data_IF_342969442682
#
_entry.id   IF_342969442682
#
_cell.length_a   1.000
_cell.length_b   1.000
_cell.length_c   1.000
_cell.angle_alpha   90.00
_cell.angle_beta   90.00
_cell.angle_gamma   90.00
#
_symmetry.space_group_name_H-M   'P 1'
#
loop_
_entity.id
_entity.type
_entity.pdbx_description
1 polymer ?
#
# COMPACT_ATOMS: atom_id res chain seq x y z
N UNK A 1 -23.13 -8.03 -15.10
CA UNK A 1 -23.35 -8.78 -15.96
C UNK A 1 -23.36 -10.25 -15.56
N UNK A 2 -24.79 -10.66 -15.80
CA UNK A 2 -25.28 -12.32 -15.76
C UNK A 2 -24.82 -13.00 -16.66
N UNK A 3 -23.88 -14.34 -17.06
CA UNK A 3 -22.82 -14.84 -18.03
C UNK A 3 -24.19 -15.46 -18.18
N UNK A 4 -25.46 -16.15 -18.07
CA UNK A 4 -26.38 -17.04 -18.23
C UNK A 4 -27.40 -16.15 -19.19
N UNK A 5 -27.92 -15.12 -18.97
CA UNK A 5 -28.74 -14.30 -19.89
C UNK A 5 -27.97 -13.16 -20.86
N UNK A 6 -26.95 -12.81 -20.26
CA UNK A 6 -25.96 -11.91 -20.63
C UNK A 6 -26.81 -10.46 -20.19
N UNK A 7 -27.88 -10.29 -19.66
CA UNK A 7 -28.09 -8.71 -18.94
C UNK A 7 -27.12 -9.00 -18.31
N UNK A 8 -27.48 -7.01 -18.31
CA UNK A 8 -26.23 -5.94 -17.38
C UNK A 8 -26.77 -4.92 -17.25
N UNK A 9 -26.39 -3.83 -15.84
CA UNK A 9 -27.07 -2.91 -15.65
C UNK A 9 -25.45 -2.19 -15.82
N UNK A 10 -26.21 -0.83 -15.62
CA UNK A 10 -24.75 0.02 -15.92
C UNK A 10 -25.04 1.05 -14.49
N UNK A 11 -23.87 1.51 -13.91
CA UNK A 11 -24.25 2.51 -12.36
C UNK A 11 -22.96 3.48 -12.11
N UNK A 12 -23.08 4.48 -12.40
CA UNK A 12 -22.05 5.57 -12.26
C UNK A 12 -22.12 6.23 -11.07
N UNK A 13 -20.82 6.22 -10.04
CA UNK A 13 -20.91 6.83 -9.10
C UNK A 13 -19.81 8.33 -9.40
N UNK A 14 -20.04 9.29 -8.33
CA UNK A 14 -18.92 10.04 -8.68
C UNK A 14 -18.19 10.18 -7.25
N UNK A 15 -17.12 9.26 -7.31
CA UNK A 15 -16.40 9.06 -5.89
C UNK A 15 -14.99 9.90 -5.81
N UNK A 16 -14.82 10.76 -6.56
CA UNK A 16 -13.73 11.46 -6.89
C UNK A 16 -12.21 10.58 -7.64
N UNK A 17 -10.95 10.60 -7.29
CA UNK A 17 -9.84 9.60 -7.56
C UNK A 17 -10.30 8.77 -7.16
N UNK A 18 -9.83 7.49 -7.81
CA UNK A 18 -10.02 5.98 -6.81
C UNK A 18 -8.46 5.46 -7.47
N UNK A 19 -7.75 4.90 -6.24
CA UNK A 19 -6.73 4.60 -6.11
C UNK A 19 -6.66 3.20 -6.34
N UNK A 20 -7.68 2.46 -5.54
CA UNK A 20 -7.55 0.89 -5.19
C UNK A 20 -9.60 0.94 -5.52
N UNK A 21 -9.47 -0.45 -6.04
CA UNK A 21 -10.55 -1.03 -6.24
C UNK A 21 -10.84 -2.68 -5.40
N UNK A 22 -11.33 -2.91 -4.77
CA UNK A 22 -11.96 -4.23 -3.62
C UNK A 22 -12.90 -5.11 -4.26
N UNK A 23 -12.97 -5.89 -4.09
CA UNK A 23 -14.54 -6.57 -3.90
C UNK A 23 -14.34 -7.99 -3.98
N UNK A 24 -15.42 -7.68 -2.52
CA UNK A 24 -15.40 -9.35 -1.38
C UNK A 24 -16.49 -9.62 -2.43
N UNK A 25 -16.94 -11.11 -1.95
CA UNK A 25 -18.10 -11.61 -2.35
C UNK A 25 -19.49 -10.59 -2.20
N UNK A 26 -19.94 -10.27 -1.76
CA UNK A 26 -21.15 -9.15 -1.57
C UNK A 26 -21.05 -7.76 -1.86
N UNK A 27 -19.81 -7.35 -1.73
CA UNK A 27 -19.91 -5.98 -1.16
C UNK A 27 -18.37 -5.50 -2.82
N UNK A 28 -18.32 -4.37 -2.90
CA UNK A 28 -17.41 -3.36 -3.86
C UNK A 28 -17.08 -2.60 -2.99
N UNK A 29 -15.91 -2.15 -2.63
CA UNK A 29 -14.99 -0.97 -2.17
C UNK A 29 -14.33 -0.43 -3.19
N UNK A 30 -14.27 0.98 -2.98
CA UNK A 30 -13.75 2.05 -4.04
C UNK A 30 -13.22 3.02 -2.84
N UNK A 31 -11.72 3.12 -2.79
CA UNK A 31 -10.39 3.93 -1.94
C UNK A 31 -10.14 4.74 -2.71
N UNK A 32 -9.74 5.76 -2.37
CA UNK A 32 -9.32 7.38 -2.68
C UNK A 32 -8.24 7.56 -1.12
N UNK A 33 -7.14 8.12 -1.67
CA UNK A 33 -5.99 8.22 -0.99
C UNK A 33 -6.33 10.21 -1.04
N UNK A 34 -6.21 10.90 0.15
CA UNK A 34 -6.85 12.45 0.01
C UNK A 34 -5.24 12.50 0.86
N UNK A 35 -4.48 13.21 0.64
CA UNK A 35 -3.42 14.34 1.13
C UNK A 35 -3.91 15.54 1.91
N UNK A 36 -3.76 16.13 3.05
CA UNK A 36 -4.25 17.01 3.54
C UNK A 36 -3.46 18.43 2.96
N UNK A 37 -3.75 18.99 2.35
CA UNK A 37 -3.63 20.11 1.81
C UNK A 37 -3.14 21.45 3.13
N UNK A 38 -1.90 21.84 2.45
CA UNK A 38 -1.52 22.95 2.44
C UNK A 38 -2.58 24.71 3.13
N UNK A 39 -3.53 24.41 2.60
CA UNK A 39 -4.88 24.95 2.75
C UNK A 39 -5.95 24.66 4.11
N UNK A 40 -5.90 23.52 4.15
CA UNK A 40 -6.60 23.00 5.18
C UNK A 40 -5.96 23.20 6.23
N UNK A 41 -4.69 22.67 6.28
CA UNK A 41 -3.87 23.25 7.27
C UNK A 41 -3.64 24.59 8.21
N UNK A 42 -3.44 25.87 7.07
CA UNK A 42 -3.70 27.09 7.34
C UNK A 42 -4.63 27.76 8.18
N UNK A 43 -6.20 26.79 6.93
CA UNK A 43 -7.44 27.23 7.62
C UNK A 43 -7.79 27.23 9.06
N UNK A 44 -6.94 25.71 9.57
CA UNK A 44 -6.82 24.70 10.88
C UNK A 44 -6.51 26.18 11.92
N UNK A 45 -5.28 26.87 11.23
CA UNK A 45 -4.32 28.12 11.95
C UNK A 45 -5.39 28.85 12.62
N UNK A 46 -6.04 29.41 10.86
CA UNK A 46 -6.48 30.90 11.06
C UNK A 46 -7.57 30.27 12.27
N UNK A 47 -9.16 29.34 12.21
CA UNK A 47 -9.94 29.49 12.66
C UNK A 47 -9.41 28.91 14.34
N UNK A 48 -8.68 29.13 14.92
CA UNK A 48 -7.95 28.64 16.40
C UNK A 48 -7.92 30.13 16.66
N UNK A 49 -7.34 31.12 15.60
CA UNK A 49 -7.16 32.66 15.66
C UNK A 49 -8.06 33.72 15.67
N UNK A 50 -9.44 32.96 15.52
CA UNK A 50 -10.58 33.97 15.07
C UNK A 50 -11.09 34.77 16.42
N UNK A 51 -11.02 34.03 17.19
CA UNK A 51 -11.52 34.05 18.91
C UNK A 51 -11.36 35.50 19.24
N UNK A 52 -9.54 35.50 18.71
CA UNK A 52 -8.94 36.60 19.38
C UNK A 52 -8.50 37.62 18.46
N UNK A 53 -9.24 38.00 17.42
CA UNK A 53 -9.01 39.14 16.10
C UNK A 53 -10.40 39.66 16.64
N UNK A 54 -9.27 41.15 16.68
CA UNK A 54 -10.97 42.26 16.01
C UNK A 54 -11.92 41.70 15.38
N UNK A 55 -13.11 42.08 16.00
CA UNK A 55 -14.52 42.07 15.44
C UNK A 55 -14.53 42.33 13.59
N UNK A 56 -13.79 43.64 13.43
CA UNK A 56 -13.83 43.68 12.21
C UNK A 56 -13.35 42.99 11.09
N UNK A 57 -11.77 42.23 11.89
CA UNK A 57 -11.43 41.18 11.12
C UNK A 57 -11.72 40.17 11.10
N UNK A 58 -12.12 39.41 12.11
CA UNK A 58 -12.88 38.58 12.22
C UNK A 58 -14.12 38.63 11.14
N UNK A 59 -15.27 39.74 11.20
CA UNK A 59 -15.55 39.83 10.43
C UNK A 59 -15.83 39.71 8.98
N UNK A 60 -15.24 40.49 8.53
CA UNK A 60 -14.18 40.52 6.93
C UNK A 60 -14.15 38.37 7.26
N UNK A 61 -13.45 38.34 7.71
CA UNK A 61 -13.00 36.63 7.30
C UNK A 61 -14.11 35.55 7.38
N UNK A 62 -15.17 35.65 8.19
CA UNK A 62 -16.62 35.09 8.20
C UNK A 62 -16.74 35.38 6.78
N UNK A 63 -17.59 36.49 6.41
CA UNK A 63 -17.83 37.07 5.22
C UNK A 63 -17.27 36.27 3.89
N UNK A 64 -15.61 36.32 3.93
CA UNK A 64 -15.22 35.70 3.07
C UNK A 64 -15.78 34.31 3.04
N UNK A 65 -15.67 33.50 4.39
CA UNK A 65 -15.65 32.06 4.54
C UNK A 65 -17.24 31.16 3.89
N UNK A 66 -18.00 32.70 4.56
CA UNK A 66 -19.36 31.83 3.51
C UNK A 66 -19.72 32.47 2.17
N UNK A 67 -18.60 33.22 1.43
CA UNK A 67 -19.01 33.49 0.63
C UNK A 67 -19.55 32.36 -0.72
N UNK A 68 -19.35 32.53 -1.96
CA UNK A 68 -19.37 31.41 -2.73
C UNK A 68 -18.23 31.76 -3.61
N UNK A 69 -16.72 31.85 -3.21
CA UNK A 69 -15.61 31.38 -4.07
C UNK A 69 -15.63 29.98 -3.45
N UNK A 70 -14.34 29.47 -4.61
CA UNK A 70 -14.03 28.30 -4.63
C UNK A 70 -13.50 28.31 -3.51
N UNK A 71 -13.09 26.96 -2.07
CA UNK A 71 -12.76 26.60 -0.78
C UNK A 71 -11.31 27.19 -0.68
N UNK A 72 -10.25 26.77 -2.27
CA UNK A 72 -8.62 27.41 -1.58
C UNK A 72 -8.77 28.79 -1.62
N UNK A 73 -9.42 29.47 -2.60
CA UNK A 73 -9.78 30.88 -2.67
C UNK A 73 -10.24 31.43 -1.88
N UNK A 74 -10.94 31.26 -0.99
CA UNK A 74 -11.45 31.69 0.54
C UNK A 74 -10.62 32.01 1.03
N UNK A 75 -9.86 30.47 1.33
CA UNK A 75 -8.39 30.38 2.60
C UNK A 75 -7.00 31.44 2.14
N UNK A 76 -6.89 31.43 0.46
CA UNK A 76 -6.13 32.43 0.41
C UNK A 76 -6.45 33.79 0.61
N UNK A 77 -7.80 34.06 0.33
CA UNK A 77 -8.19 35.46 0.34
C UNK A 77 -8.14 36.31 2.12
N UNK A 78 -8.93 34.95 2.89
CA UNK A 78 -8.38 35.24 4.41
C UNK A 78 -7.22 35.40 5.10
N UNK A 79 -6.37 34.54 4.11
CA UNK A 79 -4.77 34.66 4.83
C UNK A 79 -4.53 36.04 4.89
N UNK A 80 -4.54 36.31 3.68
CA UNK A 80 -3.97 37.91 2.81
C UNK A 80 -4.89 38.65 3.44
N UNK A 81 -5.94 39.08 3.72
CA UNK A 81 -6.71 39.79 4.82
C UNK A 81 -6.11 39.94 5.97
N UNK A 82 -5.36 37.97 6.59
CA UNK A 82 -5.19 38.30 8.11
C UNK A 82 -3.64 38.66 7.90
N UNK A 83 -3.04 39.08 6.98
CA UNK A 83 -1.61 39.13 6.89
C UNK A 83 -1.31 40.52 6.84
N UNK A 84 -1.97 41.41 5.98
CA UNK A 84 -2.58 42.71 5.75
C UNK A 84 -2.96 43.47 7.21
N UNK A 85 -3.75 43.16 7.79
CA UNK A 85 -4.29 43.72 9.15
C UNK A 85 -2.26 43.01 9.78
N UNK A 86 -2.21 42.65 9.96
CA UNK A 86 -0.61 41.91 11.04
C UNK A 86 0.44 42.87 10.67
N UNK A 87 0.29 43.63 9.23
CA UNK A 87 1.44 44.62 8.84
C UNK A 87 1.02 45.74 9.48
N UNK A 88 -0.10 45.88 10.14
CA UNK A 88 -1.18 47.22 10.74
C UNK A 88 -0.66 47.39 12.04
N UNK A 89 -0.21 46.58 12.71
CA UNK A 89 -0.22 46.53 14.01
C UNK A 89 1.38 47.37 14.69
N UNK A 90 1.53 47.42 15.31
CA UNK A 90 2.73 47.67 16.14
C UNK A 90 3.85 46.56 16.27
N UNK A 91 5.27 46.89 16.26
CA UNK A 91 5.97 46.06 16.43
C UNK A 91 6.00 44.73 17.70
N UNK A 92 5.90 45.49 18.80
CA UNK A 92 5.39 44.24 20.16
C UNK A 92 4.04 43.57 19.45
N UNK A 93 3.23 44.37 19.20
CA UNK A 93 1.92 43.42 18.87
C UNK A 93 1.77 42.36 18.36
N UNK A 94 2.73 42.90 17.09
CA UNK A 94 2.70 41.50 15.37
C UNK A 94 3.65 40.56 16.40
N UNK A 95 4.89 41.12 17.06
CA UNK A 95 5.63 39.37 17.76
C UNK A 95 4.93 38.83 18.42
N UNK A 96 4.18 39.31 19.80
CA UNK A 96 3.32 38.84 20.10
C UNK A 96 2.04 37.44 19.47
N UNK A 97 1.86 38.20 18.72
CA UNK A 97 0.60 37.70 17.57
C UNK A 97 1.37 36.73 17.10
N UNK A 98 2.99 36.64 16.44
CA UNK A 98 3.26 35.79 15.49
C UNK A 98 3.36 34.79 16.52
N UNK A 99 4.03 34.61 17.94
CA UNK A 99 4.32 33.88 18.81
C UNK A 99 3.23 32.85 18.82
N UNK A 100 1.99 33.32 19.21
CA UNK A 100 0.64 32.70 19.43
C UNK A 100 0.20 31.81 17.84
N UNK A 101 0.58 32.61 16.87
CA UNK A 101 0.22 31.59 15.37
C UNK A 101 1.61 30.42 15.55
N UNK A 102 2.45 30.42 16.06
CA UNK A 102 3.59 29.68 15.83
C UNK A 102 2.99 28.74 17.57
N UNK A 103 2.56 28.88 18.39
CA UNK A 103 2.04 28.07 19.46
C UNK A 103 0.47 27.12 19.14
N UNK A 104 -0.16 27.55 18.23
CA UNK A 104 -1.65 27.50 17.64
C UNK A 104 -0.92 26.56 16.30
N UNK A 105 -0.13 27.20 15.70
CA UNK A 105 0.92 26.14 14.55
C UNK A 105 0.96 25.15 15.06
N UNK A 106 1.96 24.61 16.30
CA UNK A 106 2.31 23.46 16.56
C UNK A 106 1.20 23.00 16.99
N UNK A 107 0.53 23.52 17.95
CA UNK A 107 -1.15 22.93 18.66
C UNK A 107 -1.67 21.63 17.28
N UNK A 108 -1.91 22.57 16.11
CA UNK A 108 -2.54 21.95 15.03
C UNK A 108 -1.71 21.05 13.86
N UNK A 109 -0.36 21.10 14.22
CA UNK A 109 -0.04 20.05 13.22
C UNK A 109 0.68 19.28 14.28
N UNK A 110 1.09 19.01 15.55
CA UNK A 110 2.01 18.16 16.26
C UNK A 110 0.99 16.84 15.91
N UNK A 111 1.71 15.45 15.58
CA UNK A 111 0.69 14.57 15.39
C UNK A 111 -0.11 14.08 14.21
N UNK A 112 0.12 15.45 13.47
CA UNK A 112 -1.31 15.78 12.29
C UNK A 112 -0.78 14.70 11.65
N UNK A 113 -1.96 13.87 10.94
CA UNK A 113 -1.76 12.43 10.07
C UNK A 113 -1.70 13.53 8.46
N UNK A 114 -0.90 13.52 7.27
CA UNK A 114 -0.56 13.98 6.21
C UNK A 114 -1.45 13.12 5.29
N UNK A 115 -1.86 11.89 5.19
CA UNK A 115 -2.53 11.38 4.13
C UNK A 115 -3.87 10.44 4.83
N UNK A 116 -5.23 10.51 4.30
CA UNK A 116 -6.34 9.55 4.70
C UNK A 116 -7.19 9.33 3.58
N UNK A 117 -7.01 7.67 3.41
CA UNK A 117 -7.56 6.89 2.89
C UNK A 117 -9.48 6.78 3.04
N UNK A 118 -10.24 7.66 2.19
CA UNK A 118 -11.59 7.02 1.84
C UNK A 118 -11.70 6.39 1.41
N UNK A 119 -12.92 5.47 2.12
CA UNK A 119 -13.59 3.96 1.86
C UNK A 119 -14.98 4.32 1.50
N UNK A 120 -15.02 3.96 0.43
CA UNK A 120 -16.72 3.45 -0.29
C UNK A 120 -17.28 2.39 -0.40
N UNK A 121 -18.04 1.81 0.47
CA UNK A 121 -18.65 0.42 0.25
C UNK A 121 -20.23 0.10 -0.48
N UNK A 122 -20.10 -0.58 -1.35
CA UNK A 122 -21.56 -0.57 -2.32
C UNK A 122 -21.55 -1.89 -1.87
N UNK A 123 -22.72 -2.29 -1.76
CA UNK A 123 -23.80 -3.91 -1.97
C UNK A 123 -24.19 -4.18 -2.98
N UNK A 124 -23.87 -5.54 -3.14
CA UNK A 124 -23.90 -5.82 -4.81
C UNK A 124 -25.11 -6.57 -4.61
N UNK A 125 -26.13 -6.70 -5.34
CA UNK A 125 -27.53 -7.20 -5.18
C UNK A 125 -28.07 -7.61 -6.20
N UNK A 126 -27.70 -8.97 -7.14
CA UNK A 126 -27.93 -9.27 -8.18
C UNK A 126 -27.36 -8.59 -9.41
N UNK A 127 -28.19 -7.93 -10.11
CA UNK A 127 -27.35 -6.80 -11.07
C UNK A 127 -27.21 -5.23 -10.94
N UNK A 128 -27.67 -5.24 -9.31
CA UNK A 128 -27.76 -3.81 -8.80
C UNK A 128 -26.56 -3.72 -7.58
N UNK A 129 -25.64 -1.89 -8.20
CA UNK A 129 -24.78 -1.49 -7.70
C UNK A 129 -25.23 -0.75 -6.54
N UNK A 130 -25.29 -1.05 -5.02
CA UNK A 130 -26.09 0.16 -3.62
C UNK A 130 -25.33 0.48 -3.22
N UNK A 131 -24.69 2.15 -2.90
CA UNK A 131 -23.93 2.76 -2.25
C UNK A 131 -24.68 2.47 -0.98
N UNK A 132 -24.02 2.01 -0.01
CA UNK A 132 -24.43 1.71 1.79
C UNK A 132 -23.86 2.22 2.78
N UNK A 133 -22.14 2.67 2.33
CA UNK A 133 -21.51 3.17 3.33
C UNK A 133 -20.19 4.02 3.00
N UNK A 134 -19.72 5.20 3.96
CA UNK A 134 -18.34 5.65 3.67
C UNK A 134 -17.84 6.07 4.51
N UNK A 135 -16.60 5.64 4.80
CA UNK A 135 -15.67 6.04 5.94
C UNK A 135 -14.17 6.77 5.68
N UNK A 136 -13.47 6.56 6.49
CA UNK A 136 -12.07 7.03 5.92
C UNK A 136 -11.01 6.72 7.57
N UNK A 137 -9.98 6.39 7.09
CA UNK A 137 -8.71 5.72 8.04
C UNK A 137 -7.31 6.90 7.77
N UNK A 138 -6.60 7.03 8.56
CA UNK A 138 -5.27 7.38 8.79
C UNK A 138 -4.44 6.71 7.24
N UNK A 139 -3.52 7.50 7.02
CA UNK A 139 -2.84 6.63 5.64
C UNK A 139 -3.50 6.60 4.59
N UNK A 140 -2.44 5.92 4.04
CA UNK A 140 -2.20 5.53 2.52
C UNK A 140 -2.34 3.88 2.34
N UNK A 141 -3.11 3.08 1.26
CA UNK A 141 -2.84 1.90 1.25
C UNK A 141 -1.95 1.26 0.09
N UNK A 142 -0.98 0.52 0.17
CA UNK A 142 0.10 0.24 -0.65
C UNK A 142 -0.84 -0.60 -1.84
N UNK A 143 -1.32 -1.85 -1.75
CA UNK A 143 -1.85 -2.37 -2.75
C UNK A 143 -3.14 -3.01 -2.45
N UNK A 144 -4.12 -3.96 -3.13
CA UNK A 144 -5.44 -4.75 -2.71
C UNK A 144 -5.11 -5.73 -2.02
N UNK A 145 -3.89 -6.44 -1.93
CA UNK A 145 -3.47 -7.07 -0.62
C UNK A 145 -3.66 -6.49 0.74
N UNK A 146 -3.67 -5.45 0.77
CA UNK A 146 -3.71 -4.50 2.18
C UNK A 146 -4.60 -3.91 2.69
N UNK A 147 -6.01 -4.96 1.94
CA UNK A 147 -7.62 -4.35 1.63
C UNK A 147 -8.31 -6.11 2.51
N UNK A 148 -8.55 -6.28 2.99
CA UNK A 148 -9.84 -7.61 2.93
C UNK A 148 -11.38 -7.13 3.78
N UNK A 149 -11.96 -8.32 3.25
CA UNK A 149 -13.42 -8.11 4.05
C UNK A 149 -13.85 -9.49 4.95
N UNK A 150 -13.78 -9.98 5.93
CA UNK A 150 -13.92 -10.80 7.04
C UNK A 150 -15.08 -11.11 7.93
N UNK A 151 -15.89 -11.99 8.44
CA UNK A 151 -16.40 -11.71 9.21
C UNK A 151 -17.21 -10.90 9.47
N UNK A 152 -17.91 -10.38 8.49
CA UNK A 152 -18.29 -8.57 8.36
C UNK A 152 -17.61 -7.47 9.05
N UNK A 153 -16.37 -7.95 8.84
CA UNK A 153 -15.36 -6.59 8.61
C UNK A 153 -14.45 -6.32 7.63
N UNK A 154 -14.45 -5.10 7.60
CA UNK A 154 -13.20 -4.52 6.61
C UNK A 154 -12.53 -4.12 7.16
N UNK A 155 -11.48 -4.93 7.19
CA UNK A 155 -10.02 -4.72 7.38
C UNK A 155 -8.64 -4.09 6.47
N UNK A 156 -8.01 -3.14 6.96
CA UNK A 156 -7.39 -2.28 6.19
C UNK A 156 -5.87 -2.36 6.82
N UNK A 157 -4.60 -2.29 6.50
CA UNK A 157 -3.53 -1.71 6.45
C UNK A 157 -2.82 -0.61 5.76
N UNK A 158 -2.68 0.20 6.39
CA UNK A 158 -2.39 1.67 5.97
C UNK A 158 -0.28 1.83 6.35
N UNK A 159 0.25 2.37 5.28
CA UNK A 159 1.26 3.45 6.42
C UNK A 159 1.06 4.97 6.39
N UNK A 160 1.04 5.90 7.54
CA UNK A 160 0.54 7.02 7.81
C UNK A 160 2.06 7.81 8.10
N UNK A 161 2.06 8.91 7.55
CA UNK A 161 2.94 9.86 7.78
C UNK A 161 2.60 11.24 8.56
N UNK A 162 3.15 11.34 10.00
CA UNK A 162 2.65 12.19 10.87
C UNK A 162 3.87 13.80 11.11
N UNK A 163 3.30 14.84 10.96
CA UNK A 163 4.24 15.50 11.62
C UNK A 163 4.40 15.47 13.16
N UNK A 164 6.00 16.06 13.19
CA UNK A 164 6.32 16.28 14.60
C UNK A 164 7.01 17.80 14.52
N UNK A 165 6.67 18.52 15.63
CA UNK A 165 7.50 19.52 15.86
C UNK A 165 8.88 19.49 16.28
N UNK A 166 9.99 19.39 16.13
CA UNK A 166 11.34 19.00 16.53
C UNK A 166 11.27 19.39 17.96
N UNK A 167 12.02 19.35 19.26
CA UNK A 167 12.25 19.69 20.29
C UNK A 167 13.33 20.38 20.33
N UNK A 168 13.58 21.73 21.19
CA UNK A 168 14.46 22.78 20.76
C UNK A 168 14.35 23.70 19.38
N UNK A 169 13.60 23.37 18.33
CA UNK A 169 13.57 24.21 17.53
C UNK A 169 12.64 24.02 16.91
N UNK A 170 11.18 25.18 17.38
CA UNK A 170 9.98 25.40 16.87
C UNK A 170 9.58 26.18 15.77
N UNK A 171 10.89 26.01 14.52
CA UNK A 171 10.51 25.85 12.79
C UNK A 171 11.08 24.87 12.46
N UNK A 172 11.62 24.19 13.14
CA UNK A 172 11.72 22.83 12.42
C UNK A 172 10.91 21.55 12.71
N UNK A 173 10.35 20.81 11.27
CA UNK A 173 9.41 20.08 11.43
C UNK A 173 9.73 18.81 10.76
N UNK A 174 9.88 17.45 11.42
CA UNK A 174 9.92 16.63 10.79
C UNK A 174 8.90 15.48 10.84
N UNK A 175 8.78 14.82 9.88
CA UNK A 175 7.44 13.76 9.59
C UNK A 175 8.45 12.27 9.98
N UNK A 176 7.39 11.32 10.51
CA UNK A 176 7.62 10.14 10.82
C UNK A 176 6.95 9.01 10.33
N UNK A 177 7.49 8.52 9.69
CA UNK A 177 6.31 7.22 8.85
C UNK A 177 6.09 6.12 10.09
N UNK A 178 4.89 5.36 10.10
CA UNK A 178 4.18 3.91 10.98
C UNK A 178 3.28 3.64 10.38
N UNK A 179 2.90 2.32 10.44
CA UNK A 179 1.96 1.45 9.81
C UNK A 179 0.71 1.23 10.53
N UNK A 180 -0.28 0.77 10.10
CA UNK A 180 -1.51 0.82 11.14
C UNK A 180 -2.16 -0.38 10.17
N UNK A 181 -3.42 -1.17 11.36
CA UNK A 181 -3.94 -1.70 10.87
C UNK A 181 -5.20 -1.27 11.32
N UNK A 182 -6.67 -0.74 10.59
CA UNK A 182 -7.89 -0.31 11.26
C UNK A 182 -9.32 -2.00 10.75
N UNK A 183 -9.86 -1.95 11.91
CA UNK A 183 -11.07 -2.76 11.34
C UNK A 183 -12.15 -1.91 11.59
N UNK A 184 -13.30 -2.12 10.22
CA UNK A 184 -14.18 -1.29 10.27
C UNK A 184 -15.42 -2.47 10.26
N UNK A 185 -16.69 -1.66 10.91
CA UNK A 185 -17.53 -2.42 11.02
C UNK A 185 -18.06 -1.99 9.22
N UNK A 186 -19.26 -2.54 8.85
CA UNK A 186 -20.28 -2.33 7.55
C UNK A 186 -20.44 -0.98 7.29
N UNK A 187 -20.58 -0.23 8.61
CA UNK A 187 -20.95 1.03 8.07
C UNK A 187 -19.85 1.72 7.96
N UNK A 188 -18.27 0.97 8.00
CA UNK A 188 -17.26 1.51 8.04
C UNK A 188 -16.70 2.65 9.00
N UNK A 189 -17.61 2.29 10.14
CA UNK A 189 -16.89 2.76 11.53
C UNK A 189 -15.68 1.98 12.07
N UNK A 190 -14.82 2.64 12.20
CA UNK A 190 -13.51 2.16 13.22
C UNK A 190 -14.14 1.16 14.44
N UNK A 191 -13.83 -0.14 14.73
CA UNK A 191 -14.28 -0.80 15.44
C UNK A 191 -12.54 -1.45 16.66
N UNK A 192 -11.58 -1.32 15.96
CA UNK A 192 -10.88 -1.46 16.58
C UNK A 192 -9.22 -0.89 15.36
N UNK A 193 -8.36 -1.49 16.26
CA UNK A 193 -7.14 -0.19 15.75
C UNK A 193 -5.63 -1.10 16.24
N UNK A 194 -4.45 -1.54 15.30
CA UNK A 194 -3.34 -1.56 15.56
C UNK A 194 -2.34 0.23 15.60
N UNK A 195 -1.84 0.80 15.53
CA UNK A 195 -0.88 1.96 14.88
C UNK A 195 0.19 1.89 15.53
N UNK A 196 0.83 2.56 15.22
CA UNK A 196 2.45 3.00 15.23
C UNK A 196 3.29 1.58 15.27
N UNK A 197 2.67 0.74 14.26
CA UNK A 197 3.68 -0.27 14.10
C UNK A 197 5.03 -0.04 13.60
N UNK A 198 6.60 -0.61 13.89
CA UNK A 198 7.24 -0.24 12.75
C UNK A 198 7.83 1.29 12.33
N UNK A 199 8.09 2.25 13.30
CA UNK A 199 8.19 3.64 13.25
C UNK A 199 9.12 4.37 12.35
N UNK A 200 9.15 4.85 11.07
CA UNK A 200 10.11 5.51 10.51
C UNK A 200 9.83 4.16 9.46
N UNK A 201 9.12 3.34 8.91
CA UNK A 201 9.38 2.42 8.01
C UNK A 201 8.04 2.48 7.09
N UNK A 202 7.70 1.28 6.15
CA UNK A 202 6.44 1.98 5.39
C UNK A 202 6.22 0.38 4.97
N UNK A 203 4.76 -0.06 4.95
CA UNK A 203 4.58 -1.83 4.81
C UNK A 203 5.08 -1.57 3.08
N UNK A 204 5.60 -3.16 2.69
CA UNK A 204 6.16 -3.54 1.30
C UNK A 204 5.54 -4.71 0.90
N UNK A 205 4.94 -5.41 1.69
CA UNK A 205 3.92 -6.37 1.10
C UNK A 205 2.74 -6.82 2.52
N UNK A 206 1.26 -6.58 2.15
CA UNK A 206 0.46 -7.54 3.39
C UNK A 206 -0.35 -9.01 2.62
N UNK A 207 -0.53 -9.44 3.64
CA UNK A 207 -1.20 -10.26 3.46
C UNK A 207 -2.25 -10.53 4.43
N UNK A 208 -3.55 -11.08 4.11
CA UNK A 208 -4.36 -11.62 4.99
C UNK A 208 -5.09 -13.08 4.86
N UNK A 209 -4.99 -13.50 6.00
CA UNK A 209 -5.09 -15.04 6.27
C UNK A 209 -6.61 -15.71 7.21
N UNK A 210 -7.57 -15.82 7.07
CA UNK A 210 -8.98 -15.64 8.63
C UNK A 210 -8.88 -14.54 9.37
N UNK A 211 -8.25 -15.16 10.79
CA UNK A 211 -8.44 -14.28 11.63
C UNK A 211 -6.48 -13.53 11.60
N UNK A 212 -5.61 -13.90 10.64
CA UNK A 212 -4.52 -13.43 10.66
C UNK A 212 -4.16 -12.34 9.64
N UNK A 213 -3.17 -11.36 9.97
CA UNK A 213 -2.55 -10.57 9.04
C UNK A 213 -1.40 -10.66 9.09
N UNK A 214 -0.46 -10.33 7.79
CA UNK A 214 1.07 -10.69 7.64
C UNK A 214 1.49 -9.48 7.07
N UNK A 215 2.34 -8.44 7.71
CA UNK A 215 2.66 -7.55 7.24
C UNK A 215 4.48 -7.46 7.22
N UNK A 216 4.91 -7.11 6.28
CA UNK A 216 6.25 -6.72 5.87
C UNK A 216 6.52 -5.52 5.80
N UNK A 217 7.63 -4.61 6.62
CA UNK A 217 7.86 -3.31 6.70
C UNK A 217 9.11 -3.01 6.74
N UNK A 218 9.41 -2.06 5.96
CA UNK A 218 11.57 -2.33 5.66
C UNK A 218 12.13 -1.22 5.75
N UNK A 219 13.23 -0.87 6.30
CA UNK A 219 13.96 0.05 6.77
C UNK A 219 15.58 0.14 6.30
N UNK A 220 16.46 -1.07 7.13
CA UNK A 220 17.42 -1.65 6.52
C UNK A 220 17.63 -3.28 6.95
N UNK A 221 16.70 -3.68 7.65
CA UNK A 221 16.00 -5.51 7.85
C UNK A 221 14.81 -5.56 8.08
N UNK A 222 14.05 -6.41 7.65
CA UNK A 222 12.66 -6.56 7.12
C UNK A 222 12.32 -7.77 8.00
N UNK A 223 11.15 -7.07 9.01
CA UNK A 223 10.82 -7.81 10.09
C UNK A 223 9.39 -8.06 9.51
N UNK A 224 8.99 -9.76 9.23
CA UNK A 224 7.97 -10.28 8.99
C UNK A 224 6.87 -10.01 10.49
N UNK A 225 5.71 -9.39 10.32
CA UNK A 225 4.66 -9.32 11.46
C UNK A 225 3.90 -10.06 11.09
N UNK A 226 3.53 -11.05 12.61
CA UNK A 226 2.32 -11.64 12.60
C UNK A 226 1.11 -11.12 13.55
N UNK A 227 0.14 -10.95 13.07
CA UNK A 227 -0.95 -9.61 13.85
C UNK A 227 -2.17 -10.87 14.16
N UNK A 228 -3.04 -10.80 15.14
CA UNK A 228 -3.71 -11.29 15.26
C UNK A 228 -5.25 -10.63 15.57
N UNK A 229 -6.12 -11.15 14.57
CA UNK A 229 -7.06 -10.18 14.12
C UNK A 229 -8.21 -11.06 14.60
N UNK A 230 -8.19 -12.08 15.73
CA UNK A 230 -9.42 -12.72 16.06
C UNK A 230 -10.67 -11.75 16.88
N UNK A 231 -10.04 -11.11 17.39
CA UNK A 231 -11.06 -10.21 18.26
C UNK A 231 -10.54 -8.95 17.49
N UNK A 232 -11.87 -8.46 16.75
CA UNK A 232 -11.92 -7.10 16.13
C UNK A 232 -11.63 -6.27 16.58
N UNK A 233 -12.16 -5.57 18.02
CA UNK A 233 -11.49 -4.89 18.82
C UNK A 233 -9.94 -4.04 19.34
N UNK A 234 -9.65 -5.78 19.33
CA UNK A 234 -7.99 -5.66 19.70
C UNK A 234 -7.29 -5.97 19.11
N UNK A 235 -6.73 -5.78 17.62
CA UNK A 235 -6.02 -6.14 16.77
C UNK A 235 -4.36 -6.32 17.32
N UNK A 236 -3.70 -7.21 17.72
CA UNK A 236 -2.39 -7.11 18.51
C UNK A 236 -0.96 -8.30 17.31
N UNK A 237 0.18 -7.42 17.37
CA UNK A 237 0.87 -7.91 16.85
C UNK A 237 1.09 -9.90 17.60
N UNK A 238 1.21 -10.62 17.47
CA UNK A 238 2.01 -11.82 17.75
C UNK A 238 2.81 -12.58 17.58
N UNK A 239 3.50 -11.98 16.79
CA UNK A 239 5.03 -12.80 16.44
C UNK A 239 5.66 -11.77 15.32
N UNK A 240 6.94 -12.18 14.88
CA UNK A 240 7.44 -11.35 14.09
C UNK A 240 8.84 -12.06 13.94
N UNK A 241 9.15 -12.12 12.81
CA UNK A 241 10.55 -12.92 11.85
C UNK A 241 11.57 -11.94 11.43
N UNK A 242 12.63 -11.60 11.54
CA UNK A 242 13.53 -10.49 11.39
C UNK A 242 14.53 -11.36 10.54
N UNK A 243 14.63 -10.91 9.16
CA UNK A 243 16.10 -11.58 8.13
C UNK A 243 16.76 -10.46 7.58
N UNK A 244 17.38 -10.62 6.77
CA UNK A 244 18.12 -10.03 6.02
C UNK A 244 17.26 -9.77 4.67
N UNK A 245 17.00 -8.58 3.96
CA UNK A 245 16.51 -8.46 2.26
C UNK A 245 14.89 -7.85 3.00
N UNK A 246 14.02 -7.96 2.33
CA UNK A 246 12.61 -7.79 2.17
C UNK A 246 11.48 -8.11 1.28
N UNK A 247 10.37 -8.84 1.36
CA UNK A 247 9.40 -9.46 0.66
C UNK A 247 8.52 -7.86 -0.15
N UNK A 248 8.22 -8.06 -1.11
CA UNK A 248 7.60 -7.06 -1.65
C UNK A 248 6.51 -7.96 -2.20
N UNK A 249 5.68 -9.28 -2.29
CA UNK A 249 4.95 -10.06 -2.83
C UNK A 249 4.99 -11.65 -1.68
N UNK A 250 3.89 -11.50 -0.84
CA UNK A 250 3.41 -12.55 -0.14
C UNK A 250 2.44 -13.41 -1.35
N UNK A 251 2.79 -14.84 -0.89
CA UNK A 251 1.35 -15.84 -1.15
C UNK A 251 1.31 -16.84 -0.19
N UNK A 252 0.09 -17.06 -0.02
CA UNK A 252 -0.32 -17.96 0.77
C UNK A 252 0.35 -19.60 0.09
N UNK A 253 0.60 -20.99 0.82
CA UNK A 253 1.19 -22.18 0.48
C UNK A 253 0.57 -23.09 1.41
N UNK A 254 -0.33 -23.80 0.57
CA UNK A 254 -0.95 -25.22 1.74
C UNK A 254 -0.88 -24.29 3.00
N UNK A 255 -1.56 -23.36 3.58
CA UNK A 255 -2.17 -23.10 4.65
C UNK A 255 -1.18 -23.24 6.10
N UNK A 256 -0.06 -23.29 5.84
CA UNK A 256 0.92 -23.60 6.52
C UNK A 256 2.47 -22.85 6.08
N UNK A 257 2.37 -22.20 5.19
CA UNK A 257 3.45 -21.71 4.94
C UNK A 257 3.10 -20.01 3.35
N UNK A 258 3.84 -18.85 3.68
CA UNK A 258 3.89 -18.00 2.87
C UNK A 258 5.44 -17.75 2.47
N UNK A 259 4.65 -17.56 0.77
CA UNK A 259 6.17 -17.60 -0.25
C UNK A 259 6.14 -15.94 0.13
N UNK A 260 7.39 -15.52 0.00
CA UNK A 260 8.14 -14.10 0.15
C UNK A 260 8.93 -13.94 -0.94
N UNK A 261 8.58 -13.22 -1.88
CA UNK A 261 9.77 -12.57 -3.08
C UNK A 261 9.93 -11.14 -2.92
N UNK A 262 10.97 -11.07 -3.14
CA UNK A 262 11.59 -9.25 -3.20
C UNK A 262 12.93 -9.16 -3.39
N UNK A 263 13.99 -8.39 -2.44
CA UNK A 263 14.95 -8.20 -2.94
C UNK A 263 15.86 -8.67 -1.46
N UNK A 264 16.61 -9.66 -1.90
CA UNK A 264 17.99 -10.04 -1.04
C UNK A 264 19.01 -8.85 -1.05
N UNK A 265 19.42 -8.52 0.36
CA UNK A 265 20.23 -7.22 0.83
C UNK A 265 21.23 -7.82 1.57
N UNK A 266 22.48 -7.10 1.51
CA UNK A 266 23.51 -7.49 2.57
C UNK A 266 22.95 -7.16 4.24
N UNK A 267 23.89 -6.98 5.11
CA UNK A 267 23.57 -6.89 6.22
C UNK A 267 23.52 -4.99 6.22
N UNK A 268 24.33 -4.48 5.49
CA UNK A 268 24.30 -3.11 5.42
C UNK A 268 22.96 -2.46 4.46
N UNK A 269 22.49 -3.80 4.22
CA UNK A 269 20.86 -2.77 3.36
C UNK A 269 21.20 -3.09 1.69
N UNK A 270 22.14 -3.00 1.45
CA UNK A 270 23.06 -2.91 -0.35
C UNK A 270 22.11 -4.09 -0.98
N UNK A 271 20.97 -4.08 -2.25
CA UNK A 271 20.49 -5.06 -2.52
C UNK A 271 21.64 -6.22 -3.34
N UNK A 272 21.37 -7.64 -3.51
CA UNK A 272 22.27 -8.13 -4.11
C UNK A 272 21.58 -9.36 -5.25
N UNK A 273 20.15 -9.23 -4.75
CA UNK A 273 19.54 -9.82 -5.99
C UNK A 273 17.76 -9.84 -5.69
N UNK A 274 17.17 -10.90 -6.26
CA UNK A 274 16.27 -11.23 -6.11
C UNK A 274 16.21 -12.49 -4.82
N UNK A 275 15.15 -11.99 -4.30
CA UNK A 275 15.15 -13.44 -2.86
C UNK A 275 13.64 -13.99 -2.98
N UNK A 276 13.75 -15.48 -2.89
CA UNK A 276 12.40 -15.89 -2.74
C UNK A 276 12.49 -16.57 -1.37
N UNK A 277 11.49 -16.55 -0.34
CA UNK A 277 11.67 -17.39 0.95
C UNK A 277 10.61 -17.90 0.80
N UNK A 278 10.44 -18.88 1.77
CA UNK A 278 9.28 -20.03 1.91
C UNK A 278 9.49 -19.95 3.64
N UNK A 279 8.71 -18.86 4.52
CA UNK A 279 8.02 -18.85 5.57
C UNK A 279 7.18 -20.02 6.16
N UNK A 280 7.60 -20.50 7.20
CA UNK A 280 6.16 -21.05 8.01
C UNK A 280 6.04 -20.48 8.82
N UNK A 281 4.51 -20.70 9.00
CA UNK A 281 3.75 -19.84 9.66
C UNK A 281 2.38 -20.78 10.48
N UNK A 282 2.93 -21.90 10.70
CA UNK A 282 2.15 -23.33 11.56
C UNK A 282 2.12 -22.62 12.76
N UNK A 283 2.98 -22.06 13.43
CA UNK A 283 2.65 -21.09 14.65
C UNK A 283 2.76 -19.64 14.78
N UNK A 284 1.62 -19.13 14.37
CA UNK A 284 1.98 -17.55 14.10
C UNK A 284 2.83 -16.50 15.05
N UNK A 285 2.45 -17.18 16.31
CA UNK A 285 3.47 -16.61 17.38
C UNK A 285 5.38 -17.22 17.43
N UNK A 286 5.93 -17.89 16.42
CA UNK A 286 7.03 -18.12 15.96
C UNK A 286 6.90 -18.49 14.41
N UNK A 287 7.24 -17.31 13.88
CA UNK A 287 7.40 -17.53 12.54
C UNK A 287 9.19 -17.71 11.83
N UNK A 288 9.33 -18.42 11.28
CA UNK A 288 10.10 -19.21 10.63
C UNK A 288 10.47 -19.07 9.27
N UNK A 289 11.86 -18.57 8.94
CA UNK A 289 12.41 -19.25 7.54
C UNK A 289 12.68 -20.36 7.63
N UNK A 290 11.67 -20.92 6.94
CA UNK A 290 12.25 -22.75 6.50
C UNK A 290 13.09 -22.78 5.29
N UNK A 291 13.19 -22.12 4.38
CA UNK A 291 13.91 -22.52 3.47
C UNK A 291 14.08 -20.74 2.16
N UNK A 292 15.28 -20.62 2.02
CA UNK A 292 15.10 -19.62 0.79
C UNK A 292 16.05 -19.46 0.04
N UNK A 293 16.19 -18.73 -1.36
CA UNK A 293 17.27 -18.89 -2.31
C UNK A 293 17.33 -16.99 -2.56
N UNK A 294 18.55 -17.19 -3.13
CA UNK A 294 18.75 -15.69 -3.82
C UNK A 294 19.30 -15.88 -5.23
N UNK A 295 18.69 -15.47 -5.72
CA UNK A 295 19.39 -15.04 -7.22
C UNK A 295 20.18 -14.14 -7.44
N UNK A 296 21.28 -14.39 -7.86
CA UNK A 296 22.25 -13.03 -7.33
C UNK A 296 22.40 -12.10 -8.52
N UNK A 297 22.67 -10.63 -8.55
CA UNK A 297 22.92 -9.94 -9.76
C UNK A 297 22.05 -8.67 -9.24
N UNK A 298 22.34 -7.96 -10.25
CA UNK A 298 21.31 -6.49 -10.43
C UNK A 298 20.57 -6.52 -11.16
N UNK A 299 19.07 -7.14 -10.28
CA UNK A 299 17.90 -7.99 -10.99
C UNK A 299 16.65 -7.50 -10.27
N UNK A 300 15.78 -7.21 -11.09
CA UNK A 300 14.45 -6.76 -11.29
C UNK A 300 13.54 -7.57 -12.09
N UNK A 301 12.14 -7.75 -11.06
CA UNK A 301 11.00 -8.83 -11.66
C UNK A 301 9.84 -8.08 -11.67
N UNK A 302 8.93 -7.85 -12.55
CA UNK A 302 8.04 -6.75 -12.50
C UNK A 302 6.90 -7.66 -11.59
N UNK A 303 7.13 -8.45 -10.69
CA UNK A 303 6.23 -8.98 -9.26
C UNK A 303 6.59 -7.87 -8.56
N UNK A 304 7.37 -7.64 -8.46
CA UNK A 304 7.50 -6.12 -7.26
C UNK A 304 6.05 -5.10 -7.59
N UNK A 305 5.45 -4.89 -8.79
CA UNK A 305 4.87 -4.16 -9.21
C UNK A 305 3.46 -4.31 -9.43
N UNK A 306 3.33 -5.73 -10.75
CA UNK A 306 2.47 -6.62 -10.87
C UNK A 306 2.67 -7.61 -10.37
N UNK A 307 1.34 -8.06 -9.48
CA UNK A 307 1.37 -9.64 -8.94
C UNK A 307 0.97 -10.49 -9.89
N UNK A 308 0.24 -10.25 -10.91
CA UNK A 308 -0.11 -10.75 -12.21
C UNK A 308 0.98 -11.66 -12.77
N UNK A 309 2.58 -11.45 -12.54
CA UNK A 309 3.51 -11.71 -13.69
C UNK A 309 3.89 -13.22 -12.30
N UNK A 310 3.41 -13.12 -11.02
CA UNK A 310 3.41 -14.42 -10.75
C UNK A 310 2.80 -15.33 -10.95
N UNK A 311 3.65 -16.94 -11.13
CA UNK A 311 2.92 -18.19 -11.36
C UNK A 311 2.93 -18.93 -10.46
N UNK A 312 1.99 -19.72 -9.83
CA UNK A 312 2.15 -20.92 -9.27
C UNK A 312 1.69 -21.86 -9.74
N UNK A 313 1.99 -23.60 -9.82
CA UNK A 313 1.69 -24.45 -10.22
C UNK A 313 1.70 -24.98 -9.04
N UNK A 314 0.22 -25.88 -8.37
CA UNK A 314 0.09 -26.65 -7.27
C UNK A 314 0.08 -28.17 -6.98
N UNK A 315 0.08 -28.43 -8.72
CA UNK A 315 0.26 -30.22 -8.85
C UNK A 315 1.48 -30.22 -9.11
N UNK A 316 2.40 -29.27 -9.63
CA UNK A 316 4.16 -29.77 -10.10
C UNK A 316 4.68 -29.10 -8.85
N UNK A 317 4.09 -28.30 -7.73
CA UNK A 317 4.56 -27.32 -6.80
C UNK A 317 6.24 -27.03 -7.25
N UNK A 318 6.12 -26.10 -8.40
CA UNK A 318 6.82 -25.13 -8.76
C UNK A 318 5.95 -23.54 -8.99
N UNK A 319 6.88 -22.32 -8.10
CA UNK A 319 6.47 -21.37 -8.88
C UNK A 319 7.50 -20.73 -10.45
N UNK A 320 6.55 -19.75 -10.94
CA UNK A 320 7.76 -18.91 -11.83
C UNK A 320 7.19 -17.40 -11.79
N UNK A 321 7.93 -16.87 -12.44
CA UNK A 321 8.16 -15.42 -12.74
C UNK A 321 9.35 -14.68 -13.36
N UNK A 322 8.86 -13.57 -14.36
CA UNK A 322 9.95 -12.80 -14.75
C UNK A 322 10.82 -12.64 -14.25
N UNK A 323 11.99 -12.71 -14.90
CA UNK A 323 13.26 -11.51 -14.55
C UNK A 323 13.98 -10.52 -15.16
N UNK A 324 14.73 -9.82 -14.92
CA UNK A 324 15.94 -8.90 -15.85
C UNK A 324 16.45 -8.39 -15.47
N UNK A 325 18.05 -8.36 -16.26
CA UNK A 325 18.85 -7.11 -15.60
C UNK A 325 20.31 -7.79 -15.45
N UNK A 326 21.58 -7.75 -14.84
CA UNK A 326 23.19 -8.49 -15.41
C UNK A 326 23.55 -8.87 -13.75
N UNK A 327 23.65 -10.51 -14.29
CA UNK A 327 24.61 -11.38 -13.15
C UNK A 327 26.13 -11.26 -13.72
N UNK A 328 26.65 -11.21 -12.36
CA UNK A 328 28.25 -10.47 -12.83
C UNK A 328 28.96 -11.60 -12.94
N UNK A 329 29.62 -12.12 -13.90
CA UNK A 329 30.39 -12.81 -15.11
C UNK A 329 29.65 -13.89 -16.05
N UNK A 330 28.02 -13.10 -15.87
CA UNK A 330 27.38 -14.15 -17.17
C UNK A 330 26.66 -12.79 -18.06
N UNK A 331 26.73 -11.84 -17.66
CA UNK A 331 26.24 -10.52 -18.18
C UNK A 331 25.05 -10.15 -18.23
N UNK A 332 24.06 -9.78 -19.41
CA UNK A 332 22.33 -9.88 -19.40
C UNK A 332 21.94 -10.80 -19.25
N UNK A 333 20.44 -10.99 -18.52
CA UNK A 333 19.95 -11.86 -18.22
C UNK A 333 18.18 -11.54 -18.49
N UNK A 334 17.87 -12.03 -19.32
CA UNK A 334 16.16 -11.61 -19.56
C UNK A 334 15.16 -13.25 -19.37
N UNK A 335 14.45 -13.34 -18.85
CA UNK A 335 13.38 -14.34 -18.62
C UNK A 335 12.88 -15.04 -17.76
N UNK A 336 12.82 -16.16 -17.53
CA UNK A 336 11.06 -16.41 -16.38
C UNK A 336 12.22 -17.49 -15.45
N UNK A 337 12.13 -17.14 -13.92
CA UNK A 337 12.79 -18.21 -12.99
C UNK A 337 11.38 -18.92 -12.41
N UNK A 338 12.33 -20.13 -12.65
CA UNK A 338 10.96 -21.34 -12.07
C UNK A 338 11.78 -21.90 -10.99
N UNK A 339 11.27 -22.23 -10.27
CA UNK A 339 11.43 -22.15 -8.52
C UNK A 339 10.77 -23.61 -7.90
N UNK A 340 11.35 -24.79 -8.48
CA UNK A 340 10.79 -25.94 -7.20
C UNK A 340 10.21 -25.73 -5.34
N UNK A 341 9.20 -26.09 -5.14
CA UNK A 341 8.37 -25.74 -3.96
C UNK A 341 8.43 -26.97 -3.40
N UNK A 342 9.22 -27.47 -2.43
CA UNK A 342 9.69 -28.54 -1.85
C UNK A 342 9.52 -28.32 -0.46
N UNK A 343 9.88 -28.89 0.72
CA UNK A 343 10.46 -28.39 1.88
C UNK A 343 11.62 -27.80 1.91
N UNK A 344 12.13 -27.94 0.88
CA UNK A 344 13.31 -26.59 0.20
C UNK A 344 12.77 -26.00 -1.11
N UNK A 345 13.80 -24.81 -1.00
CA UNK A 345 13.08 -24.02 -2.69
C UNK A 345 14.65 -24.03 -3.02
N UNK A 346 14.31 -24.64 -4.50
CA UNK A 346 15.20 -24.56 -5.59
C UNK A 346 14.81 -24.29 -6.53
N UNK A 347 16.04 -23.11 -7.31
CA UNK A 347 16.22 -22.82 -8.68
C UNK A 347 16.15 -24.27 -9.51
N UNK A 348 15.07 -24.21 -10.14
CA UNK A 348 15.14 -25.52 -11.56
C UNK A 348 15.95 -25.06 -12.67
N UNK A 349 15.83 -23.64 -13.03
CA UNK A 349 16.43 -22.95 -14.12
C UNK A 349 15.82 -21.42 -14.12
N UNK A 350 16.39 -20.60 -15.32
CA UNK A 350 15.83 -19.75 -15.48
C UNK A 350 15.53 -19.74 -17.13
N UNK A 351 14.32 -20.04 -17.88
CA UNK A 351 14.26 -19.79 -19.12
C UNK A 351 14.16 -18.37 -20.30
N UNK A 352 15.02 -18.71 -20.84
CA UNK A 352 15.32 -17.97 -21.51
C UNK A 352 14.17 -16.66 -22.78
N UNK A 353 14.02 -15.09 -22.35
CA UNK A 353 12.73 -15.12 -23.30
C UNK A 353 12.89 -13.49 -22.60
N UNK A 354 13.11 -12.73 -23.64
CA UNK A 354 13.64 -11.09 -23.91
C UNK A 354 12.07 -10.95 -24.16
N UNK A 355 12.27 -9.40 -22.56
CA UNK A 355 10.93 -8.89 -22.11
C UNK A 355 9.87 -9.72 -21.72
N UNK A 356 9.94 -10.85 -20.57
CA UNK A 356 8.69 -11.68 -20.44
C UNK A 356 8.53 -10.70 -19.57
N UNK A 357 6.98 -10.71 -19.47
CA UNK A 357 5.54 -9.81 -18.69
C UNK A 357 4.78 -10.55 -18.34
N UNK A 358 4.50 -11.80 -18.57
CA UNK A 358 3.41 -12.77 -18.22
C UNK A 358 3.94 -13.96 -18.01
N UNK A 359 3.62 -15.33 -16.98
CA UNK A 359 3.53 -16.38 -17.30
C UNK A 359 2.48 -17.34 -17.04
N UNK A 360 2.33 -18.42 -17.62
CA UNK A 360 0.90 -18.92 -17.27
C UNK A 360 1.55 -20.70 -17.27
N UNK A 361 0.79 -21.51 -16.98
CA UNK A 361 0.93 -23.20 -17.43
C UNK A 361 -0.42 -23.41 -17.89
N UNK A 362 -0.05 -24.32 -18.97
CA UNK A 362 -1.39 -25.28 -19.48
C UNK A 362 -0.98 -26.44 -19.50
N UNK A 363 -1.40 -27.52 -19.01
CA UNK A 363 -1.00 -28.90 -18.60
C UNK A 363 0.44 -29.39 -18.15
N UNK A 364 1.16 -29.89 -19.05
CA UNK A 364 2.82 -30.24 -18.61
C UNK A 364 3.81 -28.51 -19.50
N UNK A 365 2.89 -27.41 -19.91
CA UNK A 365 3.78 -26.30 -20.60
C UNK A 365 4.02 -25.16 -20.21
N UNK A 366 4.84 -24.75 -19.80
CA UNK A 366 5.02 -22.98 -18.90
C UNK A 366 5.20 -22.19 -20.90
N UNK A 367 3.81 -21.48 -20.51
CA UNK A 367 3.78 -19.86 -21.21
C UNK A 367 5.10 -18.52 -20.81
N UNK A 368 5.88 -18.59 -21.58
CA UNK A 368 6.41 -17.09 -21.37
C UNK A 368 5.86 -16.11 -22.09
N UNK A 369 5.46 -15.18 -21.93
CA UNK A 369 4.51 -13.81 -22.13
C UNK A 369 5.35 -12.70 -22.70
N UNK A 370 5.79 -12.20 -23.29
CA UNK A 370 6.47 -10.57 -24.04
C UNK A 370 4.80 -10.51 -25.09
N UNK A 371 5.47 -8.78 -25.06
CA UNK A 371 4.40 -8.12 -25.89
C UNK A 371 5.14 -8.25 -27.70
N UNK A 372 6.14 -9.32 -27.94
CA UNK A 372 6.25 -9.62 -29.14
C UNK A 372 5.97 -11.26 -29.81
N UNK A 373 6.32 -12.09 -28.23
CA UNK A 373 5.92 -13.59 -29.04
C UNK A 373 5.73 -13.77 -27.37
N UNK A 374 5.06 -15.26 -27.97
CA UNK A 374 4.91 -16.16 -26.57
C UNK A 374 5.62 -17.30 -26.94
N UNK A 375 6.38 -17.64 -25.99
CA UNK A 375 7.70 -19.32 -26.03
C UNK A 375 7.27 -20.04 -25.41
N UNK A 376 7.30 -21.41 -25.13
CA UNK A 376 6.39 -22.52 -24.62
C UNK A 376 7.02 -23.27 -24.36
N UNK A 377 7.83 -23.90 -23.49
CA UNK A 377 8.46 -24.88 -22.80
C UNK A 377 7.61 -25.94 -22.07
N UNK A 378 8.72 -26.93 -22.32
CA UNK A 378 8.04 -28.36 -21.49
C UNK A 378 8.53 -27.71 -19.81
N UNK A 379 7.37 -27.84 -19.18
CA UNK A 379 7.71 -27.44 -17.46
C UNK A 379 8.54 -28.91 -16.33
N UNK A 380 9.29 -29.68 -17.06
CA UNK A 380 9.99 -30.70 -16.63
C UNK A 380 11.47 -30.48 -16.90
N UNK A 381 11.58 -30.06 -18.14
CA UNK A 381 13.08 -29.99 -19.04
C UNK A 381 13.43 -29.06 -18.97
N UNK A 382 12.77 -27.42 -18.82
CA UNK A 382 12.82 -26.33 -19.73
C UNK A 382 13.46 -26.02 -20.84
N UNK A 383 12.91 -27.32 -21.44
CA UNK A 383 13.15 -27.18 -23.15
C UNK A 383 12.32 -26.13 -24.03
N UNK A 384 12.47 -25.08 -24.74
CA UNK A 384 11.90 -24.85 -25.75
C UNK A 384 11.08 -25.74 -26.66
N UNK A 385 9.91 -25.55 -26.47
CA UNK A 385 9.05 -26.78 -27.22
C UNK A 385 8.40 -25.59 -28.36
N UNK A 386 7.65 -24.56 -28.79
CA UNK A 386 7.44 -23.63 -29.51
C UNK A 386 7.68 -22.26 -29.61
N UNK A 387 8.01 -21.39 -30.53
CA UNK A 387 7.71 -19.79 -30.32
C UNK A 387 6.52 -19.38 -31.38
N UNK A 388 5.40 -18.39 -31.20
CA UNK A 388 4.75 -17.60 -31.74
C UNK A 388 4.78 -16.31 -31.50
N UNK A 389 5.32 -15.79 -32.71
CA UNK A 389 5.01 -14.35 -32.81
C UNK A 389 4.10 -13.76 -32.99
N UNK A 390 3.77 -12.93 -32.55
CA UNK A 390 2.50 -11.81 -32.30
C UNK A 390 2.68 -10.54 -32.79
N UNK A 391 3.61 -10.21 -33.40
CA UNK A 391 3.51 -9.36 -34.17
C UNK A 391 3.06 -9.28 -35.67
N UNK A 392 2.12 -8.42 -36.07
CA UNK A 392 1.82 -8.62 -37.07
C UNK A 392 2.41 -8.80 -38.49
N UNK A 393 2.56 -9.72 -39.57
CA UNK A 393 3.37 -10.06 -40.07
C UNK A 393 3.21 -8.71 -41.33
N UNK A 394 3.91 -7.74 -41.25
CA UNK A 394 4.10 -6.64 -42.73
C UNK A 394 3.76 -7.20 -44.01
#
# INVERSE_FOLDING_TARGET
MDLGTLEHKEHVFLTGRSDWVYMSKNNLYVLSTRRVSIYEITWSIIKELLPELPTDIRGIIDSIMNSSLPYYSKISVATNVFQSWLKTLREDEARELTEKVREIGRKVLDGRVLEETLIYRFTIKGLDVVPEAKGSVPGYVLDQFSIDEYSKYFRIATTSRRIYIMEGDVNALTSKTSNNIYILDMNLSIVGKLEGLAPGERIYAARYLGNLAYLVTYRRVDPLYGIDLSNPREPKVIGYLKIPGYSEYLHPYRGRYLIGIGIATTESGRPIGIKVSLFNISNPKNITEASSIVIKGDLMTPLLYDHKAFLINYGRNYIAFPIYGYVEGKGKLEGVAVISLGDTLELKGVIEHRLAIRVLYIENYIYSISIETIKVFDDSTLKLMKEINLAPKM
#
